data_IF_396853758720
#
_entry.id   IF_396853758720
#
_cell.length_a   1.000
_cell.length_b   1.000
_cell.length_c   1.000
_cell.angle_alpha   90.00
_cell.angle_beta   90.00
_cell.angle_gamma   90.00
#
_symmetry.space_group_name_H-M   'P 1'
#
loop_
_entity.id
_entity.type
_entity.pdbx_description
1 polymer ?
#
# COMPACT_ATOMS: atom_id res chain seq x y z
N UNK A 1 33.15 -21.54 10.87
CA UNK A 1 34.02 -21.99 11.79
C UNK A 1 33.32 -22.52 12.87
N UNK A 2 33.42 -23.68 13.54
CA UNK A 2 32.78 -24.27 14.59
C UNK A 2 33.82 -24.08 16.18
N UNK A 3 33.10 -23.45 17.13
CA UNK A 3 33.84 -23.38 18.24
C UNK A 3 33.86 -24.82 19.20
N UNK A 4 34.90 -25.18 20.40
CA UNK A 4 35.45 -25.80 20.75
C UNK A 4 33.62 -26.17 21.73
N UNK A 5 33.34 -25.29 21.86
CA UNK A 5 31.28 -25.17 22.52
C UNK A 5 30.46 -25.98 21.77
N UNK A 6 30.79 -26.30 20.59
CA UNK A 6 30.25 -26.97 19.28
C UNK A 6 29.48 -25.75 19.20
N UNK A 7 29.15 -24.06 19.72
CA UNK A 7 28.53 -23.18 18.34
C UNK A 7 29.37 -22.95 16.95
N UNK A 8 28.97 -22.47 16.64
CA UNK A 8 29.10 -21.97 14.78
C UNK A 8 29.04 -20.59 14.72
N UNK A 9 29.78 -19.88 14.04
CA UNK A 9 29.66 -18.76 13.63
C UNK A 9 29.49 -19.03 11.68
N UNK A 10 28.25 -19.00 11.28
CA UNK A 10 27.64 -19.07 10.58
C UNK A 10 27.20 -17.67 9.38
N UNK A 11 27.39 -17.11 8.05
CA UNK A 11 26.94 -16.02 7.57
C UNK A 11 25.06 -16.27 8.08
N UNK A 12 24.16 -16.98 7.90
CA UNK A 12 23.02 -17.36 8.26
C UNK A 12 22.14 -16.89 9.39
N UNK A 13 23.21 -16.38 10.33
CA UNK A 13 22.82 -15.50 11.61
C UNK A 13 23.05 -14.30 11.87
N UNK A 14 24.39 -13.94 10.48
CA UNK A 14 24.54 -12.23 10.44
C UNK A 14 23.51 -11.87 10.04
N UNK A 15 22.51 -11.12 10.04
CA UNK A 15 21.58 -10.15 9.68
C UNK A 15 21.79 -8.70 9.77
N UNK A 16 22.31 -7.80 8.75
CA UNK A 16 22.90 -6.97 8.87
C UNK A 16 21.93 -5.79 9.50
N UNK A 17 22.39 -4.48 10.14
CA UNK A 17 21.22 -3.52 10.61
C UNK A 17 20.14 -3.88 9.20
N UNK A 18 18.43 -3.92 10.00
CA UNK A 18 17.42 -3.14 8.82
C UNK A 18 17.68 -2.46 7.78
N UNK A 19 17.73 -2.37 6.78
CA UNK A 19 17.29 -1.38 6.01
C UNK A 19 16.57 0.20 6.65
N UNK A 20 16.41 1.47 6.50
CA UNK A 20 15.55 2.70 6.77
C UNK A 20 14.30 1.65 5.75
N UNK A 21 13.59 1.86 7.02
CA UNK A 21 11.88 0.91 6.54
C UNK A 21 11.51 2.64 5.34
N UNK A 22 11.59 2.00 4.33
CA UNK A 22 11.25 3.36 3.27
C UNK A 22 9.45 3.61 3.08
N UNK A 23 8.52 2.61 3.80
CA UNK A 23 7.50 2.71 3.05
C UNK A 23 6.66 2.75 4.86
N UNK A 24 6.13 3.29 4.99
CA UNK A 24 5.26 3.75 6.69
C UNK A 24 4.42 2.62 6.56
N UNK A 25 4.15 1.37 7.81
CA UNK A 25 3.33 0.48 8.11
C UNK A 25 2.09 0.55 7.57
N UNK A 26 1.15 -0.04 7.05
CA UNK A 26 -0.02 0.18 6.72
C UNK A 26 -1.26 0.27 8.61
N UNK A 27 -1.93 1.40 8.46
CA UNK A 27 -2.98 1.51 9.45
C UNK A 27 -4.33 0.88 9.28
N UNK A 28 -4.87 0.03 7.99
CA UNK A 28 -6.01 -0.93 7.67
C UNK A 28 -5.56 -1.11 6.99
N UNK A 29 -6.69 -2.67 6.42
CA UNK A 29 -6.38 -3.91 5.32
C UNK A 29 -7.33 -2.60 4.18
N UNK A 30 -6.40 -3.09 2.85
CA UNK A 30 -6.95 -2.46 1.54
C UNK A 30 -6.64 -1.25 1.62
N UNK A 31 -6.13 -0.20 2.58
CA UNK A 31 -5.51 1.00 1.85
C UNK A 31 -4.29 0.79 1.03
N UNK A 32 -4.42 2.09 0.08
CA UNK A 32 -3.04 2.11 -0.72
C UNK A 32 -2.26 3.15 -0.39
N UNK A 33 -1.00 3.52 -0.45
CA UNK A 33 0.02 4.17 -0.14
C UNK A 33 0.20 4.59 -0.96
N UNK A 34 -0.04 6.59 -0.98
CA UNK A 34 0.48 7.21 -2.23
C UNK A 34 1.73 7.63 -1.87
N UNK A 35 2.80 8.48 -2.70
CA UNK A 35 3.46 9.22 -2.40
C UNK A 35 2.98 11.02 -2.56
N UNK A 36 3.02 11.31 -1.70
CA UNK A 36 2.56 13.12 -1.60
C UNK A 36 3.96 14.27 -2.18
N UNK A 37 4.60 13.45 -2.23
CA UNK A 37 6.05 14.70 -2.52
C UNK A 37 6.80 14.92 -1.50
N UNK A 38 6.70 14.11 -0.49
CA UNK A 38 7.76 14.37 0.43
C UNK A 38 8.08 13.09 1.35
N UNK A 39 6.52 12.57 1.70
CA UNK A 39 6.73 11.18 2.45
C UNK A 39 5.38 10.06 1.89
N UNK A 40 5.69 9.11 2.29
CA UNK A 40 4.68 7.57 2.02
C UNK A 40 3.39 7.87 2.85
N UNK A 41 2.00 8.42 2.04
CA UNK A 41 1.17 8.22 3.50
C UNK A 41 0.30 7.66 2.91
N UNK A 42 -0.19 6.56 4.63
CA UNK A 42 -1.40 5.75 4.76
C UNK A 42 -2.41 6.67 4.32
N UNK A 43 -3.12 6.50 3.23
CA UNK A 43 -4.61 7.04 3.15
C UNK A 43 -5.93 6.15 3.31
N UNK A 44 -6.50 6.67 4.04
CA UNK A 44 -7.74 5.89 4.30
C UNK A 44 -9.33 6.29 3.37
N UNK A 45 -8.81 5.62 2.28
CA UNK A 45 -10.08 5.62 1.49
C UNK A 45 -10.01 6.38 -0.53
N UNK A 46 -8.60 7.22 -0.30
CA UNK A 46 -8.62 7.60 -1.97
C UNK A 46 -8.01 6.55 -2.85
N UNK A 47 -7.95 5.40 -2.56
CA UNK A 47 -7.50 4.46 -3.20
C UNK A 47 -7.57 3.30 -2.52
N UNK A 48 -8.70 2.17 -2.20
CA UNK A 48 -8.85 0.97 -2.20
C UNK A 48 -8.91 -0.40 -3.02
N UNK A 49 -8.01 -1.23 -2.36
CA UNK A 49 -8.42 -2.53 -3.11
C UNK A 49 -8.67 -3.81 -2.00
N UNK A 50 -9.39 -4.36 -2.43
CA UNK A 50 -9.52 -5.69 -1.57
C UNK A 50 -8.84 -7.13 -2.31
N UNK A 51 -8.02 -7.35 -3.00
CA UNK A 51 -7.16 -8.42 -3.76
C UNK A 51 -8.02 -8.75 -4.74
N UNK A 52 -9.66 -8.29 -5.34
CA UNK A 52 -10.51 -8.20 -6.53
C UNK A 52 -10.76 -7.29 -7.06
N UNK A 53 -11.35 -6.26 -6.14
CA UNK A 53 -11.88 -4.89 -6.67
C UNK A 53 -10.63 -3.79 -6.28
N UNK A 54 -11.17 -2.80 -6.91
CA UNK A 54 -10.46 -1.93 -6.72
C UNK A 54 -11.83 -0.32 -6.06
N UNK A 55 -11.92 0.22 -5.22
CA UNK A 55 -12.50 1.49 -4.62
C UNK A 55 -12.01 2.62 -4.86
N UNK A 56 -12.29 3.92 -5.19
CA UNK A 56 -11.88 4.99 -5.86
C UNK A 56 -13.36 5.82 -4.41
N UNK A 57 -12.80 6.95 -3.69
CA UNK A 57 -13.28 7.50 -2.93
C UNK A 57 -14.32 6.73 -1.84
N UNK A 58 -13.98 4.63 -1.91
CA UNK A 58 -14.93 3.96 -0.85
C UNK A 58 -14.17 2.29 -0.85
N UNK A 59 -14.27 2.13 0.47
CA UNK A 59 -13.44 1.00 0.83
C UNK A 59 -14.46 -0.30 0.88
N UNK A 60 -15.73 -0.06 0.65
CA UNK A 60 -16.22 -1.04 -0.10
C UNK A 60 -17.03 -1.41 -1.53
N UNK A 61 -16.63 -1.53 -2.43
CA UNK A 61 -16.40 -1.75 -3.84
C UNK A 61 -17.65 -2.91 -3.86
N UNK A 62 -18.62 -1.89 -4.90
CA UNK A 62 -19.56 -3.16 -5.41
C UNK A 62 -19.50 -3.79 -6.47
N UNK A 63 -18.45 -3.68 -7.32
CA UNK A 63 -18.13 -4.12 -8.72
C UNK A 63 -16.12 -4.00 -8.79
N UNK A 64 -16.04 -4.80 -9.89
CA UNK A 64 -14.46 -4.56 -9.91
C UNK A 64 -13.87 -3.09 -10.09
N UNK A 65 -14.58 -2.09 -10.45
CA UNK A 65 -14.14 -0.15 -10.33
C UNK A 65 -15.54 -0.11 -9.98
N UNK A 66 -15.31 0.93 -8.89
CA UNK A 66 -16.54 1.29 -7.93
C UNK A 66 -15.57 2.60 -7.46
N UNK A 67 -16.28 3.63 -8.36
CA UNK A 67 -16.43 4.86 -7.79
C UNK A 67 -17.03 5.55 -7.46
N UNK A 68 -16.68 6.06 -6.24
CA UNK A 68 -17.88 6.55 -5.14
C UNK A 68 -17.16 8.35 -4.83
N UNK A 69 -18.38 9.11 -4.63
CA UNK A 69 -18.22 10.33 -4.31
C UNK A 69 -19.31 10.62 -3.13
N UNK A 70 -19.47 11.46 -2.35
CA UNK A 70 -20.72 11.59 -1.47
C UNK A 70 -20.76 13.46 -1.77
N UNK A 71 -20.61 14.32 -3.01
CA UNK A 71 -20.68 15.25 -3.57
C UNK A 71 -21.21 14.93 -4.51
N UNK A 72 -22.67 15.35 -4.75
CA UNK A 72 -24.31 15.89 -5.44
C UNK A 72 -23.95 16.19 -7.12
N UNK A 73 -22.39 16.42 -7.07
CA UNK A 73 -22.36 17.89 -8.06
C UNK A 73 -21.17 17.77 -9.08
N UNK A 74 -21.20 16.43 -9.57
CA UNK A 74 -20.11 16.03 -11.05
C UNK A 74 -19.93 14.89 -11.38
N UNK A 75 -19.82 14.37 -12.37
CA UNK A 75 -19.67 13.02 -12.78
C UNK A 75 -18.24 12.92 -12.17
N UNK A 76 -18.03 11.62 -11.56
CA UNK A 76 -17.02 11.24 -11.02
C UNK A 76 -15.64 10.77 -11.91
N UNK A 77 -16.08 10.56 -13.39
CA UNK A 77 -15.15 9.89 -14.46
C UNK A 77 -15.21 11.17 -15.82
N UNK A 78 -13.97 11.79 -15.93
CA UNK A 78 -13.74 12.31 -17.36
C UNK A 78 -13.04 11.48 -17.98
N UNK A 79 -13.08 11.03 -19.41
CA UNK A 79 -12.42 10.34 -20.35
C UNK A 79 -12.35 11.48 -21.48
N UNK A 80 -10.66 11.93 -21.39
CA UNK A 80 -10.52 12.81 -22.47
C UNK A 80 -9.45 12.14 -23.21
N UNK A 81 -9.37 12.55 -24.63
CA UNK A 81 -8.98 11.94 -25.91
C UNK A 81 -9.44 12.60 -27.43
N UNK A 82 -8.58 12.75 -28.37
CA UNK A 82 -9.44 12.75 -29.48
C UNK A 82 -9.95 11.66 -30.55
N UNK A 83 -10.78 11.31 -30.74
CA UNK A 83 -11.40 10.57 -31.66
C UNK A 83 -10.55 10.46 -33.07
#
# INVERSE_FOLDING_TARGET
MIFSDGTSFTTDTLTGPPGPSGLTDGSAVGNTIFWDGSEWVVNNNNLFHDGERVGIGTSSPNAMLHLHDDESGGGNVLFSGEF
#
